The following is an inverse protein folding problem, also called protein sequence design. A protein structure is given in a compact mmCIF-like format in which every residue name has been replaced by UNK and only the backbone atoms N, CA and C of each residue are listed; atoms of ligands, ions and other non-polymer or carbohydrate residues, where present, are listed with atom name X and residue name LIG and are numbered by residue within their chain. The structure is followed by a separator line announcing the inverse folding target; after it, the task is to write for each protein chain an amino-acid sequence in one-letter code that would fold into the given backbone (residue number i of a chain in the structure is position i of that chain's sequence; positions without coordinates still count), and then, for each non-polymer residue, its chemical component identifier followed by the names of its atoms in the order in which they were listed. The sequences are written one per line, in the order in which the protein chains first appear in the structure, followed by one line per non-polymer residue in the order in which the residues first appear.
data_IF_532092959530
#
_entry.id   IF_532092959530
#
_cell.length_a   1.000
_cell.length_b   1.000
_cell.length_c   1.000
_cell.angle_alpha   90.00
_cell.angle_beta   90.00
_cell.angle_gamma   90.00
#
_symmetry.space_group_name_H-M   'P 1'
#
loop_
_entity.id
_entity.type
_entity.pdbx_description
1 polymer ?
#
# COMPACT_ATOMS: atom_id res chain seq x y z
N UNK A 1 -62.64 -5.63 14.57
CA UNK A 1 -61.43 -6.50 14.79
C UNK A 1 -60.32 -6.10 14.22
N UNK A 2 -60.42 -6.25 12.92
CA UNK A 2 -59.17 -6.13 12.18
C UNK A 2 -58.38 -4.71 12.55
N UNK A 3 -58.44 -3.54 12.86
CA UNK A 3 -58.11 -2.35 12.92
C UNK A 3 -57.43 -2.47 14.30
N UNK A 4 -57.27 -3.32 15.20
CA UNK A 4 -57.05 -3.52 16.22
C UNK A 4 -55.91 -4.26 16.55
N UNK A 5 -56.13 -4.98 15.45
CA UNK A 5 -54.60 -5.98 15.29
C UNK A 5 -53.45 -5.27 14.72
N UNK A 6 -53.72 -4.12 14.03
CA UNK A 6 -52.50 -3.29 13.18
C UNK A 6 -52.28 -2.94 14.01
N UNK A 7 -52.93 -2.07 15.10
CA UNK A 7 -51.91 -1.25 16.08
C UNK A 7 -51.40 -1.91 17.46
N UNK A 8 -51.70 -3.04 17.50
CA UNK A 8 -51.01 -4.23 18.38
C UNK A 8 -49.43 -4.16 17.80
N UNK A 9 -49.58 -4.74 16.68
CA UNK A 9 -48.33 -4.93 15.63
C UNK A 9 -47.51 -3.68 15.65
N UNK A 10 -48.02 -2.45 15.40
CA UNK A 10 -47.30 -1.41 15.40
C UNK A 10 -46.65 -0.96 16.78
N UNK A 11 -47.03 -1.32 17.64
CA UNK A 11 -46.62 -0.78 19.06
C UNK A 11 -45.52 -2.04 19.59
N UNK A 12 -45.37 -3.27 18.92
CA UNK A 12 -44.60 -4.26 19.51
C UNK A 12 -43.11 -3.76 18.27
N UNK A 13 -43.68 -3.00 17.35
CA UNK A 13 -42.33 -2.59 16.48
C UNK A 13 -41.56 -1.36 16.81
N UNK A 14 -42.42 -0.52 17.66
CA UNK A 14 -41.92 1.05 18.20
C UNK A 14 -41.01 -0.13 19.66
N UNK A 15 -41.64 -0.60 20.07
CA UNK A 15 -41.43 -1.05 21.27
C UNK A 15 -40.38 -2.18 20.63
N UNK A 16 -40.07 -3.09 20.02
CA UNK A 16 -38.70 -3.70 19.36
C UNK A 16 -37.74 -2.75 19.08
N UNK A 17 -38.08 -1.39 18.66
CA UNK A 17 -37.08 -0.82 18.36
C UNK A 17 -36.32 -0.27 19.45
N UNK A 18 -37.26 -0.05 19.99
CA UNK A 18 -36.65 0.96 21.12
C UNK A 18 -35.66 -0.34 22.22
N UNK A 19 -36.34 -1.27 22.14
CA UNK A 19 -35.79 -2.63 23.21
C UNK A 19 -34.15 -2.97 22.85
N UNK A 20 -33.58 -2.41 21.47
CA UNK A 20 -32.17 -3.09 21.19
C UNK A 20 -31.37 -1.78 21.31
N UNK A 21 -31.67 -0.94 22.40
CA UNK A 21 -30.75 -0.15 23.30
C UNK A 21 -29.91 -1.35 23.96
N UNK A 22 -29.33 -2.20 23.37
CA UNK A 22 -27.66 -2.65 24.05
C UNK A 22 -26.95 -1.33 24.04
N UNK A 23 -26.96 -0.87 25.10
CA UNK A 23 -25.32 -0.27 25.08
C UNK A 23 -24.28 -0.80 25.26
N UNK A 24 -23.80 -1.32 24.14
CA UNK A 24 -22.64 -1.26 23.86
C UNK A 24 -22.20 0.68 23.77
N UNK A 25 -21.86 1.26 24.68
CA UNK A 25 -21.23 1.88 24.85
C UNK A 25 -19.98 1.13 24.55
N UNK A 26 -19.79 1.34 23.21
CA UNK A 26 -18.00 1.12 22.56
C UNK A 26 -17.48 2.29 23.05
N UNK A 27 -16.87 2.75 24.43
CA UNK A 27 -15.98 3.34 24.80
C UNK A 27 -14.83 3.10 23.46
N UNK A 28 -14.65 4.34 23.03
CA UNK A 28 -14.27 4.34 22.12
C UNK A 28 -12.17 4.18 22.50
N UNK A 29 -12.17 3.32 22.83
CA UNK A 29 -10.23 3.07 23.49
C UNK A 29 -9.81 3.15 22.69
N UNK A 30 -9.28 4.77 22.47
CA UNK A 30 -8.66 5.39 21.61
C UNK A 30 -7.02 4.76 22.67
N UNK A 31 -7.03 4.21 23.53
CA UNK A 31 -6.22 3.74 25.00
C UNK A 31 -5.72 2.13 24.04
N UNK A 32 -6.04 1.55 22.87
CA UNK A 32 -5.76 0.40 22.72
C UNK A 32 -4.55 0.75 21.47
N UNK A 33 -4.32 1.85 20.93
CA UNK A 33 -3.30 2.07 19.91
C UNK A 33 -2.23 2.31 20.32
N UNK A 34 -0.86 1.44 19.26
CA UNK A 34 0.30 1.55 20.21
C UNK A 34 1.13 3.08 19.16
N UNK A 35 1.19 4.04 20.28
CA UNK A 35 1.90 5.09 19.82
C UNK A 35 2.96 5.03 19.10
N UNK A 36 3.39 4.22 18.76
CA UNK A 36 5.06 3.76 18.57
C UNK A 36 4.71 3.01 16.95
N UNK A 37 3.87 2.95 16.74
CA UNK A 37 3.26 2.32 15.42
C UNK A 37 3.60 3.19 14.15
N UNK A 38 4.34 2.45 13.37
CA UNK A 38 4.97 2.75 12.34
C UNK A 38 4.43 2.45 10.83
N UNK A 39 4.16 3.53 10.25
CA UNK A 39 3.89 3.00 8.60
C UNK A 39 5.19 3.54 7.79
N UNK A 40 5.00 2.28 6.72
CA UNK A 40 6.57 2.68 5.35
C UNK A 40 5.65 3.34 4.39
N UNK A 41 6.17 4.20 3.64
CA UNK A 41 5.55 4.97 2.53
C UNK A 41 6.62 4.52 1.56
N UNK A 42 6.00 3.57 0.48
CA UNK A 42 6.82 3.03 -0.69
C UNK A 42 6.84 4.13 -1.59
N UNK A 43 8.00 5.12 -2.28
CA UNK A 43 7.40 5.72 -3.72
C UNK A 43 8.55 5.19 -4.94
N UNK A 44 7.92 5.21 -5.95
CA UNK A 44 8.92 4.77 -7.47
C UNK A 44 10.02 4.89 -7.13
N UNK A 45 10.58 5.95 -6.89
CA UNK A 45 12.23 6.19 -7.10
C UNK A 45 13.05 5.35 -6.32
N UNK A 46 12.35 4.50 -5.39
CA UNK A 46 12.97 3.37 -4.60
C UNK A 46 13.37 4.26 -3.42
N UNK A 47 12.70 5.25 -2.61
CA UNK A 47 12.72 5.57 -1.57
C UNK A 47 11.61 4.76 -0.68
N UNK A 48 11.94 4.60 0.40
CA UNK A 48 11.40 4.33 1.23
C UNK A 48 11.27 4.95 2.82
N UNK A 49 9.99 5.67 3.70
CA UNK A 49 10.19 6.46 4.57
C UNK A 49 9.02 5.70 5.76
N UNK A 50 9.70 5.82 6.97
CA UNK A 50 8.77 5.27 8.10
C UNK A 50 8.26 6.96 8.61
N UNK A 51 7.35 6.70 8.66
CA UNK A 51 6.43 7.80 9.37
C UNK A 51 5.84 6.87 10.83
N UNK A 52 5.47 7.33 11.57
CA UNK A 52 4.68 7.31 13.03
C UNK A 52 2.96 7.11 12.41
N UNK A 53 2.20 6.53 11.99
CA UNK A 53 0.84 5.93 11.78
C UNK A 53 -0.02 6.91 12.34
N UNK A 54 0.22 7.35 13.55
CA UNK A 54 -0.98 8.60 13.85
C UNK A 54 -0.60 9.98 12.94
N UNK A 55 0.76 10.27 13.11
CA UNK A 55 0.79 11.86 13.33
C UNK A 55 1.52 12.05 12.21
N UNK A 56 2.22 11.22 10.99
CA UNK A 56 2.55 11.29 9.79
C UNK A 56 4.47 11.92 10.04
N UNK A 57 4.42 12.02 10.99
CA UNK A 57 6.04 12.33 11.53
C UNK A 57 6.95 11.43 10.87
N UNK A 58 7.76 11.55 10.28
CA UNK A 58 9.20 10.94 9.72
C UNK A 58 9.80 10.49 11.29
N UNK A 59 10.13 9.20 10.70
CA UNK A 59 11.15 8.70 11.87
C UNK A 59 12.48 8.37 11.30
N UNK A 60 12.53 7.71 9.60
CA UNK A 60 13.55 7.53 9.10
C UNK A 60 13.15 7.25 7.34
N UNK A 61 14.36 7.51 6.80
CA UNK A 61 14.52 7.18 5.33
C UNK A 61 15.52 6.69 4.70
N UNK A 62 15.07 5.81 3.77
CA UNK A 62 16.20 4.83 3.00
C UNK A 62 15.93 4.95 1.78
N UNK A 63 16.70 4.99 0.82
CA UNK A 63 17.09 5.30 -0.79
C UNK A 63 17.73 3.87 -0.93
N UNK A 64 16.70 3.48 -1.66
CA UNK A 64 17.59 2.22 -2.92
C UNK A 64 17.64 2.62 -4.39
N UNK A 65 17.28 1.62 -5.07
CA UNK A 65 17.30 1.20 -6.36
C UNK A 65 15.59 1.59 -6.85
N UNK A 66 15.13 2.13 -7.94
CA UNK A 66 14.05 2.33 -8.01
C UNK A 66 13.41 1.09 -7.97
N UNK A 67 11.97 0.83 -7.85
CA UNK A 67 10.92 -0.09 -7.64
C UNK A 67 10.69 -0.41 -9.26
N UNK A 68 10.75 -0.13 -10.03
CA UNK A 68 10.47 -0.15 -11.45
C UNK A 68 11.87 0.42 -12.54
N UNK A 69 12.43 0.00 -12.85
CA UNK A 69 13.85 0.21 -14.08
C UNK A 69 13.37 -0.23 -15.82
N UNK A 70 13.13 0.63 -16.37
CA UNK A 70 12.79 0.64 -17.84
C UNK A 70 13.83 1.17 -18.75
N UNK A 71 14.09 0.50 -19.64
CA UNK A 71 14.75 1.12 -20.90
C UNK A 71 14.77 2.52 -21.47
N UNK A 72 16.10 3.19 -21.18
CA UNK A 72 16.23 4.53 -21.58
C UNK A 72 15.86 5.22 -22.69
N UNK A 73 15.88 4.61 -23.79
CA UNK A 73 15.58 4.16 -25.17
C UNK A 73 14.38 3.78 -25.39
N UNK A 74 13.20 4.00 -25.86
CA UNK A 74 12.01 4.14 -25.86
C UNK A 74 11.95 3.52 -27.62
N UNK A 75 11.60 2.02 -27.71
CA UNK A 75 11.20 1.79 -29.45
C UNK A 75 9.71 1.90 -28.56
N UNK A 76 9.20 2.96 -29.41
CA UNK A 76 7.23 3.08 -29.31
C UNK A 76 6.85 1.89 -29.85
N UNK A 77 7.19 1.00 -30.88
CA UNK A 77 7.02 0.14 -31.38
C UNK A 77 6.81 -1.30 -30.70
N UNK A 78 7.70 -1.18 -29.66
CA UNK A 78 7.66 -2.11 -28.55
C UNK A 78 7.94 -1.76 -27.30
N UNK A 79 7.18 -0.79 -27.06
CA UNK A 79 6.75 -0.61 -25.40
C UNK A 79 5.54 -1.13 -24.82
N UNK A 80 6.58 -1.51 -23.30
CA UNK A 80 5.34 -2.19 -22.36
C UNK A 80 5.67 -0.97 -21.23
N UNK A 81 4.15 -0.81 -20.64
CA UNK A 81 4.09 -0.18 -19.53
C UNK A 81 3.80 -0.68 -18.36
N UNK A 82 4.67 -1.01 -17.23
CA UNK A 82 4.62 -1.67 -16.35
C UNK A 82 3.76 -1.12 -15.15
N UNK A 83 2.77 -1.56 -14.57
CA UNK A 83 2.43 -1.14 -13.21
C UNK A 83 3.28 -0.90 -11.64
N UNK A 84 3.85 -0.81 -11.36
CA UNK A 84 5.10 -0.73 -10.43
C UNK A 84 4.26 -1.12 -9.38
N UNK A 85 2.63 -1.12 -8.78
CA UNK A 85 2.14 -2.22 -7.32
C UNK A 85 1.87 -3.11 -7.53
N UNK A 86 1.56 -3.79 -8.86
CA UNK A 86 1.65 -5.43 -8.99
C UNK A 86 2.64 -6.01 -9.85
N UNK A 87 3.27 -5.24 -10.63
CA UNK A 87 3.70 -5.63 -11.90
C UNK A 87 2.96 -5.92 -13.48
N UNK A 88 1.94 -5.71 -13.00
CA UNK A 88 0.93 -5.82 -14.69
C UNK A 88 1.66 -4.95 -15.60
N UNK A 89 1.39 -5.45 -16.84
CA UNK A 89 1.99 -5.49 -17.71
C UNK A 89 0.72 -4.89 -18.84
N UNK A 90 1.02 -3.47 -19.44
CA UNK A 90 0.23 -2.73 -20.32
C UNK A 90 1.09 -2.67 -21.22
N UNK A 91 0.23 -2.17 -22.90
CA UNK A 91 0.97 -1.84 -24.18
C UNK A 91 -0.04 -0.80 -24.76
N UNK A 92 0.00 -0.02 -25.36
CA UNK A 92 -0.57 0.91 -25.78
C UNK A 92 0.01 0.59 -27.64
N UNK A 93 -1.15 -0.10 -28.33
CA UNK A 93 -0.77 -0.38 -29.27
C UNK A 93 -2.96 0.07 -30.27
N UNK A 94 -2.94 0.52 -31.35
CA UNK A 94 -4.21 0.87 -32.00
C UNK A 94 -4.73 1.90 -31.21
N UNK A 95 -3.76 2.78 -30.73
CA UNK A 95 -4.33 4.34 -29.90
C UNK A 95 -4.98 3.43 -28.80
N UNK A 96 -5.23 2.42 -28.29
CA UNK A 96 -5.63 1.85 -27.33
C UNK A 96 -4.68 0.99 -26.04
N UNK A 97 -5.07 1.90 -24.89
CA UNK A 97 -3.81 0.81 -23.62
C UNK A 97 -4.96 -0.60 -23.67
N UNK A 98 -3.91 -1.13 -23.77
CA UNK A 98 -4.36 -2.87 -23.77
C UNK A 98 -3.49 -3.56 -22.64
N UNK A 99 -4.49 -3.93 -21.47
CA UNK A 99 -3.92 -4.65 -20.17
C UNK A 99 -3.40 -6.11 -20.60
N UNK A 100 -2.02 -6.55 -20.37
CA UNK A 100 -1.54 -8.14 -20.90
C UNK A 100 -2.59 -8.88 -19.64
N UNK A 101 -2.05 -10.32 -19.84
CA UNK A 101 -3.07 -11.31 -18.78
C UNK A 101 -1.85 -11.61 -17.79
N UNK A 102 -0.59 -11.23 -18.18
CA UNK A 102 0.73 -11.98 -16.96
C UNK A 102 0.86 -10.20 -16.28
N UNK A 103 1.44 -10.49 -15.31
CA UNK A 103 2.37 -9.92 -15.06
C UNK A 103 3.78 -10.16 -14.74
N UNK A 104 4.92 -9.38 -14.45
CA UNK A 104 6.22 -9.45 -14.47
C UNK A 104 6.63 -10.43 -13.74
N UNK A 105 6.29 -10.62 -12.41
CA UNK A 105 6.51 -12.13 -11.52
C UNK A 105 6.24 -13.74 -12.26
N UNK A 106 5.15 -13.42 -12.94
CA UNK A 106 4.15 -14.62 -13.96
C UNK A 106 4.89 -14.97 -14.96
N UNK A 107 5.42 -13.95 -15.77
CA UNK A 107 6.44 -14.41 -16.69
C UNK A 107 7.65 -15.14 -16.63
N UNK A 108 8.64 -13.83 -15.04
CA UNK A 108 9.40 -14.82 -14.32
C UNK A 108 9.84 -15.82 -14.28
N UNK A 109 8.58 -16.51 -13.81
CA UNK A 109 8.43 -17.76 -13.19
C UNK A 109 7.88 -18.36 -14.88
N UNK A 110 7.27 -18.16 -15.68
CA UNK A 110 7.04 -19.23 -16.72
C UNK A 110 8.08 -19.15 -18.21
N UNK A 111 9.38 -18.31 -17.42
CA UNK A 111 10.66 -18.02 -18.54
C UNK A 111 11.57 -19.31 -18.16
N UNK A 112 11.96 -19.37 -19.48
CA UNK A 112 12.28 -18.95 -21.00
C UNK A 112 10.65 -19.38 -21.53
N UNK A 113 10.39 -18.91 -22.52
CA UNK A 113 8.72 -18.85 -23.22
C UNK A 113 8.98 -18.39 -24.02
N UNK A 114 8.43 -18.57 -25.45
CA UNK A 114 8.16 -18.02 -26.52
C UNK A 114 6.22 -17.76 -26.71
N UNK A 115 6.08 -16.63 -27.36
CA UNK A 115 4.24 -16.66 -27.68
C UNK A 115 4.23 -16.85 -29.64
N UNK A 116 2.97 -17.22 -29.67
CA UNK A 116 3.16 -17.22 -31.04
C UNK A 116 2.91 -16.14 -31.97
N UNK A 117 3.33 -14.86 -31.15
CA UNK A 117 3.17 -13.47 -32.05
C UNK A 117 5.17 -13.65 -32.33
N UNK A 118 5.77 -14.56 -31.73
CA UNK A 118 7.27 -14.42 -31.88
C UNK A 118 7.42 -13.34 -30.86
N UNK A 119 7.51 -13.74 -29.67
CA UNK A 119 8.39 -12.45 -28.69
C UNK A 119 9.00 -13.48 -27.61
N UNK A 120 10.02 -14.02 -27.67
CA UNK A 120 10.46 -14.55 -26.48
C UNK A 120 10.54 -13.61 -25.03
N UNK A 121 10.52 -14.08 -24.29
CA UNK A 121 10.64 -13.82 -22.81
C UNK A 121 11.73 -14.58 -21.82
N UNK A 122 13.10 -14.37 -21.34
CA UNK A 122 14.03 -15.00 -20.51
C UNK A 122 13.23 -13.46 -19.10
N UNK A 123 13.52 -14.34 -18.11
CA UNK A 123 13.34 -13.97 -16.65
C UNK A 123 14.41 -14.41 -15.74
N UNK A 124 14.47 -13.88 -14.44
CA UNK A 124 15.50 -14.15 -13.52
C UNK A 124 14.36 -13.33 -12.44
N UNK A 125 14.87 -14.29 -10.97
CA UNK A 125 14.20 -14.06 -9.55
C UNK A 125 16.06 -14.03 -8.43
N UNK A 126 16.00 -12.83 -7.95
CA UNK A 126 16.86 -12.78 -7.06
C UNK A 126 15.71 -12.35 -5.64
N UNK A 127 16.06 -13.11 -4.98
CA UNK A 127 15.74 -12.51 -3.36
C UNK A 127 16.59 -12.32 -2.13
N UNK A 128 16.17 -10.95 -1.66
CA UNK A 128 17.23 -9.90 -0.53
C UNK A 128 16.28 -10.32 0.89
N UNK A 129 17.36 -10.18 2.20
CA UNK A 129 16.52 -9.96 3.33
C UNK A 129 16.95 -8.86 3.45
N UNK A 130 16.02 -7.61 3.91
CA UNK A 130 15.82 -6.49 3.98
C UNK A 130 16.92 -6.80 5.90
N UNK A 131 17.30 -6.55 6.84
CA UNK A 131 17.10 -5.92 8.15
C UNK A 131 17.12 -4.61 8.43
N UNK A 132 16.14 -4.37 9.52
CA UNK A 132 15.48 -3.01 9.34
C UNK A 132 15.16 -2.81 10.87
N UNK A 133 15.68 -1.84 11.89
CA UNK A 133 15.44 -1.07 12.76
C UNK A 133 14.34 -0.34 12.83
N UNK A 134 13.30 -0.36 13.65
CA UNK A 134 11.88 0.34 14.05
C UNK A 134 12.55 1.66 13.77
N UNK A 135 13.47 2.09 14.94
CA UNK A 135 13.77 3.59 14.91
C UNK A 135 14.74 4.36 13.83
N UNK A 136 16.02 3.39 13.38
CA UNK A 136 16.96 3.46 12.87
C UNK A 136 16.80 3.20 11.43
N UNK A 137 16.09 2.39 11.29
CA UNK A 137 16.07 1.93 9.60
C UNK A 137 16.80 0.74 8.87
N UNK A 138 17.36 1.00 7.89
CA UNK A 138 17.68 -0.14 7.17
C UNK A 138 18.85 -0.38 7.96
N UNK A 139 19.91 -1.80 8.37
CA UNK A 139 20.80 -1.94 8.76
C UNK A 139 21.58 -2.70 8.09
N UNK A 140 20.77 -3.82 7.04
CA UNK A 140 22.01 -4.28 6.22
C UNK A 140 20.67 -4.85 5.07
N UNK A 141 21.31 -4.86 3.95
CA UNK A 141 20.93 -5.87 2.70
C UNK A 141 21.92 -7.13 2.88
N UNK A 142 21.08 -8.00 2.76
CA UNK A 142 21.57 -9.83 2.85
C UNK A 142 21.73 -10.38 4.16
N UNK A 143 20.98 -11.21 4.30
CA UNK A 143 21.64 -12.51 5.29
C UNK A 143 23.20 -12.81 4.79
N UNK A 144 24.12 -12.25 5.02
CA UNK A 144 25.41 -13.01 5.15
C UNK A 144 25.55 -14.03 5.81
N UNK A 145 25.97 -14.87 5.19
CA UNK A 145 26.18 -16.25 5.61
C UNK A 145 26.91 -15.96 7.06
N UNK A 146 26.16 -15.02 7.74
CA UNK A 146 26.83 -15.43 9.41
C UNK A 146 26.65 -16.76 9.58
N UNK A 147 27.84 -17.80 9.26
CA UNK A 147 27.32 -19.25 9.52
C UNK A 147 29.02 -19.23 10.70
N UNK A 148 28.27 -17.93 11.34
CA UNK A 148 28.91 -17.83 12.98
C UNK A 148 27.46 -18.59 13.67
N UNK A 149 27.78 -19.80 13.91
CA UNK A 149 27.43 -20.24 15.19
C UNK A 149 25.87 -19.79 15.83
N UNK A 150 25.02 -20.12 15.79
CA UNK A 150 23.67 -19.89 17.24
C UNK A 150 23.17 -18.40 17.38
N UNK A 151 23.36 -17.53 16.01
CA UNK A 151 22.60 -16.53 15.93
C UNK A 151 21.23 -16.88 15.88
N UNK A 152 20.13 -17.16 16.64
CA UNK A 152 18.75 -17.45 15.91
C UNK A 152 18.50 -15.45 15.75
N UNK A 153 18.24 -15.26 14.72
CA UNK A 153 18.08 -13.50 14.72
C UNK A 153 17.08 -13.13 15.32
N UNK A 154 16.20 -13.55 15.69
CA UNK A 154 14.88 -12.93 16.30
C UNK A 154 15.02 -12.43 17.65
N UNK A 155 15.41 -12.36 18.03
CA UNK A 155 15.39 -12.42 20.19
C UNK A 155 16.27 -11.02 20.62
N UNK A 156 17.04 -10.34 20.02
CA UNK A 156 17.75 -9.24 21.23
C UNK A 156 17.67 -7.77 20.49
N UNK A 157 17.61 -7.39 19.26
CA UNK A 157 16.89 -5.93 19.01
C UNK A 157 15.89 -5.75 18.22
N UNK A 158 14.79 -4.61 18.18
CA UNK A 158 13.92 -4.19 17.62
C UNK A 158 14.56 -4.14 16.03
N UNK A 159 15.07 -5.43 15.62
CA UNK A 159 14.96 -5.34 14.35
C UNK A 159 13.85 -6.36 13.91
N UNK A 160 13.38 -6.10 12.18
CA UNK A 160 12.62 -6.90 11.31
C UNK A 160 12.98 -6.97 10.30
N UNK A 161 13.32 -8.93 9.71
CA UNK A 161 13.72 -9.06 8.17
C UNK A 161 12.44 -8.99 7.16
N UNK A 162 12.67 -7.98 6.23
CA UNK A 162 11.76 -7.68 5.45
C UNK A 162 12.31 -8.41 3.71
N UNK A 163 11.41 -9.19 3.33
CA UNK A 163 11.74 -9.89 2.49
C UNK A 163 11.70 -9.18 1.27
N UNK A 164 12.67 -8.85 -0.25
CA UNK A 164 12.70 -8.34 -1.44
C UNK A 164 13.04 -9.32 -2.16
N UNK A 165 11.84 -9.29 -3.42
CA UNK A 165 12.36 -10.11 -4.67
C UNK A 165 12.61 -8.89 -5.61
N UNK A 166 14.02 -9.21 -6.18
CA UNK A 166 14.11 -8.65 -7.77
C UNK A 166 13.69 -9.39 -9.22
N UNK A 167 12.78 -8.81 -9.70
CA UNK A 167 12.36 -9.67 -11.10
C UNK A 167 13.06 -8.72 -12.27
N UNK A 168 13.95 -9.54 -12.89
CA UNK A 168 14.52 -9.41 -14.23
C UNK A 168 13.52 -9.92 -15.01
N UNK A 169 13.22 -9.34 -16.65
CA UNK A 169 12.46 -9.63 -17.49
C UNK A 169 13.02 -9.09 -18.36
N UNK A 170 13.69 -9.58 -19.94
CA UNK A 170 13.74 -9.35 -21.14
C UNK A 170 12.70 -9.89 -22.03
N UNK A 171 12.29 -8.89 -22.85
CA UNK A 171 11.23 -9.37 -24.05
C UNK A 171 11.94 -9.08 -25.35
N UNK A 172 12.13 -10.21 -26.14
CA UNK A 172 12.49 -9.88 -27.76
C UNK A 172 12.10 -10.49 -28.75
N UNK A 173 11.13 -9.21 -29.73
CA UNK A 173 10.91 -9.90 -30.67
C UNK A 173 11.97 -10.54 -31.65
N UNK A 174 11.13 -11.49 -32.05
CA UNK A 174 11.96 -12.55 -33.23
C UNK A 174 12.17 -11.92 -34.51
N UNK A 175 11.03 -11.28 -35.00
CA UNK A 175 10.81 -10.61 -36.50
C UNK A 175 11.89 -9.42 -36.25
N UNK A 176 12.06 -8.26 -35.68
CA UNK A 176 12.94 -7.35 -35.72
C UNK A 176 13.90 -6.97 -35.02
N UNK A 177 13.95 -8.17 -34.18
CA UNK A 177 15.22 -8.43 -32.85
C UNK A 177 14.56 -6.64 -31.77
N UNK A 178 13.87 -6.23 -31.40
CA UNK A 178 13.19 -5.24 -30.74
C UNK A 178 13.61 -5.91 -29.20
N UNK A 179 14.07 -5.31 -28.60
CA UNK A 179 13.97 -5.78 -26.70
C UNK A 179 13.84 -4.61 -26.04
N UNK A 180 12.94 -5.15 -24.96
CA UNK A 180 12.51 -4.40 -23.94
C UNK A 180 12.93 -5.10 -22.85
N UNK A 181 13.51 -4.77 -21.59
CA UNK A 181 14.09 -5.13 -20.48
C UNK A 181 13.50 -4.19 -19.43
N UNK A 182 13.27 -4.88 -18.27
CA UNK A 182 12.62 -4.08 -16.92
C UNK A 182 13.40 -4.92 -15.80
N UNK A 183 13.45 -4.29 -14.81
CA UNK A 183 13.35 -4.52 -13.15
C UNK A 183 12.58 -4.25 -12.58
N UNK A 184 11.97 -5.26 -11.84
CA UNK A 184 10.62 -4.83 -10.59
C UNK A 184 11.20 -5.49 -9.83
N UNK A 185 10.67 -4.24 -8.55
CA UNK A 185 11.04 -4.87 -7.23
C UNK A 185 9.45 -5.14 -6.52
N UNK A 186 9.73 -6.40 -6.09
CA UNK A 186 8.53 -6.21 -4.93
C UNK A 186 8.91 -6.49 -3.37
N UNK A 187 7.96 -6.22 -2.18
CA UNK A 187 8.23 -6.28 -0.83
C UNK A 187 7.50 -7.52 -0.61
N UNK A 188 7.88 -8.55 0.30
CA UNK A 188 7.15 -9.40 1.01
C UNK A 188 6.25 -9.14 2.06
N UNK A 189 5.03 -8.60 2.19
CA UNK A 189 3.83 -7.94 2.72
C UNK A 189 2.56 -8.94 2.54
N UNK A 190 2.37 -10.30 2.27
CA UNK A 190 1.19 -10.88 2.12
C UNK A 190 1.42 -11.53 3.47
N UNK A 191 1.46 -11.16 4.82
CA UNK A 191 1.32 -11.59 5.96
C UNK A 191 -0.55 -11.08 6.27
N UNK A 192 -1.84 -11.63 5.79
CA UNK A 192 -2.45 -11.49 5.99
C UNK A 192 -2.05 -10.60 7.62
N UNK A 193 -2.96 -9.75 8.18
CA UNK A 193 -3.19 -9.39 9.38
C UNK A 193 -4.74 -10.14 9.48
N UNK A 194 -4.86 -11.22 10.30
CA UNK A 194 -6.03 -11.85 10.78
C UNK A 194 -7.10 -11.24 11.58
N UNK A 195 -6.74 -9.60 11.55
CA UNK A 195 -7.71 -8.57 11.42
C UNK A 195 -7.53 -7.10 10.50
N UNK A 196 -7.56 -7.53 9.55
CA UNK A 196 -7.68 -6.74 8.35
C UNK A 196 -8.57 -6.08 8.70
N UNK A 197 -10.14 -6.62 9.27
CA UNK A 197 -10.84 -5.36 9.29
C UNK A 197 -11.35 -4.89 10.51
N UNK A 198 -10.25 -4.75 11.21
CA UNK A 198 -10.17 -3.98 12.56
C UNK A 198 -9.23 -2.85 12.39
N UNK A 199 -8.50 -2.68 11.21
CA UNK A 199 -7.44 -1.26 10.64
C UNK A 199 -8.36 -0.44 10.48
N UNK A 200 -8.50 0.71 11.66
CA UNK A 200 -9.82 1.83 11.87
C UNK A 200 -8.95 2.82 10.36
N UNK A 201 -7.46 2.32 9.80
CA UNK A 201 -7.19 3.68 8.69
C UNK A 201 -6.73 3.10 7.64
N UNK A 202 -7.12 3.97 6.39
CA UNK A 202 -7.13 3.89 4.90
C UNK A 202 -6.17 5.24 4.59
N UNK A 203 -5.31 4.90 3.42
CA UNK A 203 -4.50 5.72 2.97
C UNK A 203 -4.85 6.20 1.87
N UNK A 204 -4.71 7.55 1.27
CA UNK A 204 -5.65 8.22 0.47
C UNK A 204 -4.27 8.98 -0.65
N UNK A 205 -3.71 8.76 -1.34
CA UNK A 205 -2.94 8.85 -2.29
C UNK A 205 -3.29 9.51 -3.75
N UNK A 206 -2.62 10.39 -3.67
CA UNK A 206 -2.96 11.76 -4.88
C UNK A 206 -2.01 10.75 -6.23
N UNK A 207 -2.48 10.48 -7.51
CA UNK A 207 -1.46 9.73 -8.61
C UNK A 207 -0.69 11.35 -8.72
N UNK A 208 0.67 10.29 -9.86
CA UNK A 208 1.59 11.05 -9.78
C UNK A 208 2.01 11.99 -9.02
N UNK A 209 2.03 12.00 -7.59
CA UNK A 209 2.27 13.11 -6.67
C UNK A 209 2.62 12.30 -5.48
N UNK A 210 3.82 12.99 -4.55
CA UNK A 210 4.05 12.39 -3.22
C UNK A 210 2.81 12.59 -2.25
N UNK A 211 1.98 13.54 -2.92
CA UNK A 211 0.95 13.60 -1.17
C UNK A 211 -0.05 12.44 -1.00
N UNK A 212 -0.27 12.50 0.03
CA UNK A 212 -0.92 11.46 0.92
C UNK A 212 -1.52 12.08 1.87
N UNK A 213 -2.94 11.62 2.54
CA UNK A 213 -3.62 11.52 3.88
C UNK A 213 -3.43 10.01 4.12
N UNK A 214 -3.24 10.15 5.67
CA UNK A 214 -4.22 9.00 6.51
C UNK A 214 -5.83 9.48 7.38
N UNK A 215 -6.53 8.57 7.02
CA UNK A 215 -8.08 8.91 7.18
C UNK A 215 -8.15 7.62 8.42
N UNK A 216 -8.94 8.25 9.48
CA UNK A 216 -9.49 7.39 10.40
C UNK A 216 -10.94 7.30 10.19
N UNK A 217 -11.14 6.00 9.58
CA UNK A 217 -12.74 5.58 9.32
C UNK A 217 -13.66 5.20 10.61
N UNK A 218 -13.05 5.57 11.96
CA UNK A 218 -14.03 5.01 13.07
C UNK A 218 -14.49 7.05 13.30
N UNK A 219 -13.75 8.28 13.44
CA UNK A 219 -13.93 9.24 13.50
C UNK A 219 -14.18 9.61 12.31
N UNK A 220 -14.02 9.21 11.20
CA UNK A 220 -14.18 9.99 9.78
C UNK A 220 -13.40 10.84 9.61
N UNK A 221 -12.11 11.34 10.02
CA UNK A 221 -11.27 12.31 9.99
C UNK A 221 -9.77 11.78 9.75
N UNK A 222 -10.03 13.13 8.53
CA UNK A 222 -7.86 13.26 8.45
C UNK A 222 -7.09 13.37 9.36
N UNK A 223 -6.41 12.52 9.92
CA UNK A 223 -5.18 12.31 10.93
C UNK A 223 -4.34 13.12 10.56
N UNK A 224 -3.73 13.07 9.38
CA UNK A 224 -2.38 13.71 8.85
C UNK A 224 -2.80 13.93 7.11
N UNK A 225 -2.06 15.05 6.93
CA UNK A 225 -1.54 15.13 5.34
C UNK A 225 -0.04 15.40 5.37
N UNK A 226 0.15 14.49 4.21
CA UNK A 226 2.03 15.03 3.95
C UNK A 226 1.93 14.62 2.64
N UNK A 227 2.95 15.56 2.35
CA UNK A 227 3.69 15.37 0.86
C UNK A 227 5.23 14.76 0.37
N UNK A 228 4.99 13.38 0.18
CA UNK A 228 6.84 12.86 -0.12
C UNK A 228 7.44 13.47 -1.73
N UNK A 229 8.78 13.33 -1.40
CA UNK A 229 9.68 14.04 -2.75
C UNK A 229 9.26 13.11 -4.08
N UNK A 230 8.81 12.07 -4.20
CA UNK A 230 8.44 11.21 -5.29
C UNK A 230 7.19 10.92 -5.30
N UNK A 231 6.68 10.21 -6.44
CA UNK A 231 5.23 9.29 -6.32
C UNK A 231 5.14 8.08 -5.49
N UNK A 232 3.89 7.78 -4.65
CA UNK A 232 4.03 6.94 -3.90
C UNK A 232 3.28 5.93 -4.84
N UNK A 233 3.79 4.81 -4.19
CA UNK A 233 3.15 3.50 -4.58
C UNK A 233 2.67 2.51 -3.49
N UNK A 234 2.93 2.27 -2.64
CA UNK A 234 2.25 1.35 -1.60
C UNK A 234 2.87 1.95 -0.03
N UNK A 235 1.86 1.24 0.52
CA UNK A 235 1.77 1.58 1.96
C UNK A 235 2.24 0.72 2.65
N UNK A 236 2.60 0.61 4.03
CA UNK A 236 3.15 -1.00 4.73
C UNK A 236 3.21 -0.70 6.06
N UNK A 237 2.24 -1.32 7.42
CA UNK A 237 2.22 -1.15 8.84
C UNK A 237 4.01 -2.43 8.80
N UNK A 238 4.56 -1.73 9.31
CA UNK A 238 6.28 -2.27 10.17
C UNK A 238 5.95 -2.48 11.27
N UNK A 239 5.99 -4.16 11.83
CA UNK A 239 5.46 -4.89 12.82
C UNK A 239 6.26 -5.78 13.68
N UNK A 240 6.58 -6.39 14.18
CA UNK A 240 7.90 -7.42 14.74
C UNK A 240 7.86 -8.64 13.86
N UNK A 241 6.41 -8.94 13.70
CA UNK A 241 6.44 -10.16 12.54
C UNK A 241 6.73 -9.73 10.86
N UNK A 242 7.09 -8.92 10.51
CA UNK A 242 7.17 -7.92 8.98
C UNK A 242 6.41 -7.27 8.56
N UNK A 243 6.43 -6.84 6.92
CA UNK A 243 5.42 -6.35 6.52
C UNK A 243 3.95 -6.28 6.48
N UNK A 244 3.13 -6.12 6.88
CA UNK A 244 1.82 -5.73 6.63
C UNK A 244 1.48 -4.95 5.64
N UNK A 245 0.42 -5.24 4.35
CA UNK A 245 -0.17 -4.51 3.53
C UNK A 245 -0.94 -3.30 4.62
N UNK A 246 -0.92 -2.08 4.49
CA UNK A 246 -1.88 -1.02 4.67
C UNK A 246 -2.43 -0.64 3.52
N UNK A 247 -3.78 -0.60 4.05
CA UNK A 247 -4.70 0.01 2.38
C UNK A 247 -4.17 1.55 2.17
N UNK A 248 -3.99 1.37 0.60
CA UNK A 248 -3.86 2.88 0.09
C UNK A 248 -4.28 3.12 -1.16
N UNK A 249 -5.23 4.00 -1.21
CA UNK A 249 -6.08 3.80 -2.57
C UNK A 249 -5.55 4.90 -3.07
N UNK A 250 -5.80 5.11 -4.81
CA UNK A 250 -5.26 6.70 -5.23
C UNK A 250 -6.89 7.10 -5.88
N UNK A 251 -6.26 8.61 -5.40
CA UNK A 251 -7.95 9.12 -5.48
C UNK A 251 -7.73 10.59 -6.49
N UNK A 252 -8.50 10.65 -7.32
CA UNK A 252 -7.81 11.88 -8.67
C UNK A 252 -7.57 13.02 -8.13
N UNK A 253 -6.70 13.97 -8.71
CA UNK A 253 -5.85 15.07 -7.91
C UNK A 253 -7.06 15.93 -7.78
N UNK A 254 -8.07 16.58 -8.44
CA UNK A 254 -8.94 17.69 -8.36
C UNK A 254 -10.00 16.78 -6.87
N UNK A 255 -10.39 15.64 -7.00
CA UNK A 255 -11.35 15.12 -6.30
C UNK A 255 -10.63 14.84 -4.98
N UNK A 256 -9.46 14.43 -4.55
CA UNK A 256 -8.59 14.45 -3.48
C UNK A 256 -8.15 15.74 -2.60
N UNK A 257 -7.58 16.49 -3.27
CA UNK A 257 -7.84 18.60 -3.12
C UNK A 257 -8.72 18.60 -2.54
N UNK A 258 -9.98 18.46 -3.29
CA UNK A 258 -11.23 18.83 -2.73
C UNK A 258 -12.06 18.48 -1.24
N UNK A 259 -11.65 17.04 -1.35
CA UNK A 259 -12.25 15.92 -0.27
C UNK A 259 -11.62 16.95 1.01
N UNK A 260 -10.29 16.98 1.18
CA UNK A 260 -9.35 17.82 2.38
C UNK A 260 -9.69 19.22 2.17
N UNK A 261 -10.06 19.90 1.60
CA UNK A 261 -10.28 21.23 1.56
C UNK A 261 -12.10 21.25 2.43
N UNK A 262 -12.86 20.33 2.19
CA UNK A 262 -14.16 20.47 2.68
C UNK A 262 -13.70 19.63 4.46
N UNK A 263 -12.90 18.70 4.39
CA UNK A 263 -12.81 17.98 5.55
C UNK A 263 -12.35 18.95 6.72
N UNK A 264 -11.06 20.09 6.54
CA UNK A 264 -10.44 20.68 6.80
C UNK A 264 -11.46 22.06 7.31
N UNK A 265 -12.08 22.19 6.61
CA UNK A 265 -12.95 23.94 6.86
C UNK A 265 -14.60 23.29 7.73
N UNK A 266 -15.17 21.79 7.40
CA UNK A 266 -15.86 21.28 8.01
C UNK A 266 -15.67 21.55 9.92
N UNK A 267 -13.55 20.65 10.17
CA UNK A 267 -13.11 20.90 11.43
C UNK A 267 -13.64 22.80 11.98
N UNK A 268 -13.25 23.79 11.31
CA UNK A 268 -13.14 24.72 11.52
C UNK A 268 -14.48 25.09 11.91
N UNK A 269 -15.34 25.08 11.31
CA UNK A 269 -16.85 25.41 11.71
C UNK A 269 -17.47 24.58 13.03
N UNK A 270 -16.74 23.71 13.16
CA UNK A 270 -17.03 22.69 14.56
C UNK A 270 -16.99 23.71 15.66
N UNK A 271 -15.13 23.75 15.77
CA UNK A 271 -14.01 24.62 16.60
C UNK A 271 -14.60 25.93 17.16
N UNK A 272 -15.14 26.49 16.03
CA UNK A 272 -15.95 28.02 15.80
C UNK A 272 -16.69 28.16 16.91
N UNK A 273 -17.90 27.13 16.94
CA UNK A 273 -19.33 26.87 17.84
C UNK A 273 -18.99 26.19 19.09
N UNK A 274 -18.11 25.61 18.91
CA UNK A 274 -18.50 24.80 20.10
C UNK A 274 -17.56 25.68 21.45
N UNK A 275 -17.20 26.83 21.17
CA UNK A 275 -16.83 27.88 22.42
C UNK A 275 -18.12 28.36 22.58
N UNK A 276 -19.15 28.37 22.08
CA UNK A 276 -20.35 29.54 22.09
C UNK A 276 -21.35 29.10 23.01
N UNK A 277 -20.78 28.34 23.81
CA UNK A 277 -21.86 27.92 24.82
C UNK A 277 -20.94 27.42 26.46
#
# INVERSE_FOLDING_TARGET
MKIILYISIFIVFIIGIYSNKHDKTSSCNIKTQDPNAITLISTIDGTMVAVNTFTGNEIWRYKDKPLLETPKTLNKNFLFLPNPQDGNLFVYTDNKLKRLPFTIPQLVQTSPCKTNDGIFYAGSKKDVWLSVHFERGLQSEEIRNSLDENICPVSKDKLVYIGRSEYQLIMKNSTNNDIWNVTYYDYTSYIPNEDDDKSSLIYLSKPGSGKIICLDTESKTIMWEKNFSSVIIDTFYLKKDGLHYAVNRFVGSETLDAFIEVSFKKYFYYFKNSHSY
#
